data_IF_853353798045
#
_entry.id   IF_853353798045
#
_cell.length_a   1.000
_cell.length_b   1.000
_cell.length_c   1.000
_cell.angle_alpha   90.00
_cell.angle_beta   90.00
_cell.angle_gamma   90.00
#
_symmetry.space_group_name_H-M   'P 1'
#
loop_
_entity.id
_entity.type
_entity.pdbx_description
1 polymer ?
#
# COMPACT_ATOMS: atom_id res chain seq x y z
N UNK A 1 9.90 10.36 -17.40
CA UNK A 1 10.55 10.33 -16.04
C UNK A 1 9.52 10.59 -15.07
N UNK A 2 8.57 11.21 -15.56
CA UNK A 2 7.70 11.50 -14.02
C UNK A 2 6.91 10.43 -13.18
N UNK A 3 5.99 9.34 -14.09
CA UNK A 3 5.72 8.15 -14.01
C UNK A 3 7.24 7.52 -12.65
N UNK A 4 7.71 7.16 -13.51
CA UNK A 4 8.96 5.73 -12.71
C UNK A 4 9.64 6.35 -11.43
N UNK A 5 9.65 7.89 -11.55
CA UNK A 5 9.74 8.70 -9.68
C UNK A 5 8.58 8.22 -9.36
N UNK A 6 7.07 8.52 -9.28
CA UNK A 6 6.10 8.27 -8.42
C UNK A 6 6.18 6.62 -7.91
N UNK A 7 6.45 5.96 -9.03
CA UNK A 7 6.26 4.31 -8.25
C UNK A 7 7.53 4.71 -7.73
N UNK A 8 8.61 4.78 -7.73
CA UNK A 8 9.52 4.51 -6.16
C UNK A 8 9.32 5.49 -5.46
N UNK A 9 8.74 6.62 -5.26
CA UNK A 9 8.30 7.20 -4.24
C UNK A 9 7.06 6.19 -3.31
N UNK A 10 6.81 6.40 -4.20
CA UNK A 10 5.07 5.41 -3.60
C UNK A 10 5.80 4.15 -2.81
N UNK A 11 6.42 3.24 -3.57
CA UNK A 11 7.42 1.93 -2.77
C UNK A 11 8.10 2.08 -2.13
N UNK A 12 8.73 3.56 -1.69
CA UNK A 12 9.89 4.38 -0.58
C UNK A 12 9.02 4.42 0.52
N UNK A 13 7.54 4.93 0.21
CA UNK A 13 6.69 5.52 1.19
C UNK A 13 5.91 4.00 2.10
N UNK A 14 5.63 2.89 1.18
CA UNK A 14 4.98 2.02 1.43
C UNK A 14 5.97 1.08 2.40
N UNK A 15 6.54 0.71 1.79
CA UNK A 15 7.97 0.01 2.31
C UNK A 15 8.32 0.53 3.74
N UNK A 16 8.34 2.05 3.82
CA UNK A 16 8.31 2.47 5.26
C UNK A 16 7.64 2.34 6.32
N UNK A 17 5.99 2.14 5.80
CA UNK A 17 4.77 2.16 6.42
C UNK A 17 4.63 0.70 6.83
N UNK A 18 5.65 -0.32 5.85
CA UNK A 18 5.20 -1.30 6.29
C UNK A 18 5.93 -2.04 7.57
N UNK A 19 7.48 -1.20 7.68
CA UNK A 19 8.19 -0.86 8.10
C UNK A 19 7.96 -0.95 9.89
N UNK A 20 7.26 0.23 9.91
CA UNK A 20 6.92 1.10 10.84
C UNK A 20 5.41 0.18 11.25
N UNK A 21 5.09 -0.59 10.79
CA UNK A 21 3.76 -1.19 11.37
C UNK A 21 3.89 -2.42 11.73
N UNK A 22 4.65 -3.38 11.22
CA UNK A 22 4.94 -4.75 10.75
C UNK A 22 6.21 -4.96 11.50
N UNK A 23 7.52 -4.41 11.35
CA UNK A 23 8.74 -4.40 11.95
C UNK A 23 8.88 -5.23 13.48
N UNK A 24 7.44 -5.19 14.24
CA UNK A 24 7.68 -5.63 15.81
C UNK A 24 7.07 -7.20 15.41
N UNK A 25 6.43 -7.35 14.28
CA UNK A 25 6.01 -8.62 14.45
C UNK A 25 6.81 -9.87 14.35
N UNK A 26 6.79 -10.85 15.73
CA UNK A 26 7.48 -12.12 15.46
C UNK A 26 7.31 -12.81 14.19
N UNK A 27 8.24 -13.14 13.45
CA UNK A 27 8.31 -13.62 11.86
C UNK A 27 8.41 -12.67 10.85
N UNK A 28 8.26 -11.58 10.64
CA UNK A 28 8.52 -10.94 9.49
C UNK A 28 10.01 -10.31 9.84
N UNK A 29 10.75 -10.55 8.70
CA UNK A 29 12.23 -10.09 8.57
C UNK A 29 11.89 -9.15 7.03
N UNK A 30 13.31 -8.02 7.66
CA UNK A 30 13.22 -7.08 6.17
C UNK A 30 12.68 -7.22 4.97
N UNK A 31 13.44 -8.72 4.28
CA UNK A 31 13.16 -9.00 3.12
C UNK A 31 11.38 -9.79 2.86
N UNK A 32 10.72 -9.79 4.13
CA UNK A 32 9.48 -10.15 3.59
C UNK A 32 8.81 -9.26 3.25
N UNK A 33 8.70 -8.02 4.32
CA UNK A 33 8.21 -6.72 4.08
C UNK A 33 8.51 -6.09 2.81
N UNK A 34 9.95 -6.28 2.15
CA UNK A 34 10.14 -5.84 0.86
C UNK A 34 9.72 -6.28 -0.05
N UNK A 35 9.09 -7.61 -0.06
CA UNK A 35 8.85 -8.41 -1.04
C UNK A 35 6.70 -8.13 -0.63
N UNK A 36 6.28 -7.89 0.17
CA UNK A 36 4.94 -7.24 0.36
C UNK A 36 4.85 -6.06 -0.42
N UNK A 37 5.74 -5.51 0.26
CA UNK A 37 5.67 -3.90 -0.14
C UNK A 37 6.02 -3.69 -1.64
N UNK A 38 6.87 -4.47 -2.36
CA UNK A 38 6.67 -4.79 -4.04
C UNK A 38 5.50 -5.10 -4.57
N UNK A 39 4.86 -6.35 -4.04
CA UNK A 39 4.02 -6.78 -5.05
C UNK A 39 2.81 -5.92 -4.55
N UNK A 40 2.76 -5.41 -3.50
CA UNK A 40 1.51 -3.55 -3.45
C UNK A 40 1.83 -3.06 -4.18
N UNK A 41 2.84 -2.02 -4.22
CA UNK A 41 3.52 -1.11 -5.13
C UNK A 41 3.18 -0.84 -6.26
N UNK A 42 3.21 -2.73 -6.89
CA UNK A 42 2.74 -2.91 -8.61
C UNK A 42 1.58 -3.37 -8.69
N UNK A 43 0.87 -3.96 -7.72
CA UNK A 43 -0.88 -3.99 -7.94
C UNK A 43 -1.38 -2.70 -7.59
N UNK A 44 -1.30 -2.29 -6.46
CA UNK A 44 -1.67 -0.68 -6.55
C UNK A 44 -1.78 0.07 -7.72
N UNK A 45 -0.49 -0.01 -8.62
CA UNK A 45 0.00 1.26 -9.40
C UNK A 45 -0.92 0.46 -10.71
N UNK A 46 -1.31 -0.24 -10.98
CA UNK A 46 -1.97 -1.28 -11.95
C UNK A 46 -3.13 -0.73 -11.98
N UNK A 47 -3.92 -0.93 -10.20
CA UNK A 47 -5.34 -0.75 -10.11
C UNK A 47 -5.41 0.53 -9.78
N UNK A 48 -4.77 1.37 -8.89
CA UNK A 48 -4.98 2.69 -8.55
C UNK A 48 -4.89 3.91 -9.68
N UNK A 49 -3.47 3.74 -9.92
CA UNK A 49 -3.25 4.83 -10.84
C UNK A 49 -3.42 4.97 -12.32
N UNK A 50 -3.41 3.39 -13.03
CA UNK A 50 -3.96 3.48 -14.28
C UNK A 50 -4.87 2.95 -14.63
N UNK A 51 -5.45 2.43 -13.59
CA UNK A 51 -7.09 1.89 -13.96
C UNK A 51 -8.27 2.67 -13.22
N UNK A 52 -8.18 3.36 -11.96
CA UNK A 52 -9.37 3.83 -11.57
C UNK A 52 -9.29 5.44 -11.25
N UNK A 53 -7.71 5.96 -11.33
CA UNK A 53 -7.13 7.31 -11.19
C UNK A 53 -8.33 7.99 -11.83
N UNK A 54 -8.96 8.06 -13.41
CA UNK A 54 -9.71 8.56 -14.00
C UNK A 54 -10.79 8.55 -13.83
N UNK A 55 -11.52 7.96 -13.12
CA UNK A 55 -12.95 7.33 -12.52
C UNK A 55 -13.37 7.90 -11.62
N UNK A 56 -12.14 7.56 -10.65
CA UNK A 56 -12.87 8.01 -8.78
C UNK A 56 -11.93 8.85 -8.15
N UNK A 57 -12.80 9.75 -7.29
CA UNK A 57 -12.41 10.82 -6.42
C UNK A 57 -11.17 10.13 -5.36
N UNK A 58 -10.60 11.04 -4.99
CA UNK A 58 -9.45 10.38 -3.92
C UNK A 58 -9.98 9.37 -2.86
N UNK A 59 -10.96 10.08 -1.97
CA UNK A 59 -11.33 9.20 -0.95
C UNK A 59 -11.86 7.46 -1.38
N UNK A 60 -12.22 7.54 -2.94
CA UNK A 60 -12.62 6.27 -2.69
C UNK A 60 -11.33 5.85 -3.49
N UNK A 61 -10.36 6.29 -4.14
CA UNK A 61 -8.81 5.20 -4.09
C UNK A 61 -8.61 4.74 -2.89
N UNK A 62 -8.53 5.33 -1.96
CA UNK A 62 -7.87 5.84 -0.83
C UNK A 62 -8.67 4.48 0.15
N UNK A 63 -9.98 4.28 0.36
CA UNK A 63 -10.63 3.09 0.50
C UNK A 63 -10.39 1.99 -0.48
N UNK A 64 -10.07 1.36 -1.44
CA UNK A 64 -9.99 0.65 -2.07
C UNK A 64 -8.46 0.32 -1.37
N UNK A 65 -7.31 1.05 -1.54
CA UNK A 65 -6.33 0.94 -2.06
C UNK A 65 -6.03 0.43 0.05
N UNK A 66 -6.54 1.01 1.51
CA UNK A 66 -6.72 -0.08 2.30
C UNK A 66 -7.20 -1.43 2.36
N UNK A 67 -7.73 -1.50 1.28
CA UNK A 67 -9.02 -3.16 1.40
C UNK A 67 -7.95 -3.61 0.53
N UNK A 68 -7.26 -3.36 -0.63
CA UNK A 68 -6.37 -3.94 -1.44
C UNK A 68 -5.01 -4.20 -0.76
N UNK A 69 -4.62 -3.22 0.34
CA UNK A 69 -3.22 -3.41 1.27
C UNK A 69 -3.53 -4.61 2.37
N UNK A 70 -4.65 -4.62 2.76
CA UNK A 70 -5.02 -5.70 3.62
C UNK A 70 -5.24 -7.15 3.16
N UNK A 71 -5.80 -7.53 1.81
CA UNK A 71 -5.89 -8.35 1.28
C UNK A 71 -4.39 -8.63 1.19
N UNK A 72 -3.52 -8.08 0.79
CA UNK A 72 -2.31 -8.59 0.00
C UNK A 72 -1.19 -8.85 1.26
N UNK A 73 -1.20 -8.07 2.24
CA UNK A 73 -0.59 -8.36 3.08
C UNK A 73 -0.91 -9.84 4.03
N UNK A 74 -2.32 -10.11 4.23
CA UNK A 74 -2.66 -11.29 4.70
C UNK A 74 -2.40 -12.33 3.54
N UNK A 75 -3.02 -11.98 2.53
CA UNK A 75 -2.70 -13.07 1.69
C UNK A 75 -1.50 -13.43 1.47
N UNK A 76 -0.55 -12.48 1.12
CA UNK A 76 1.51 -12.64 1.20
C UNK A 76 1.56 -13.32 2.85
N UNK A 77 1.12 -12.90 3.65
CA UNK A 77 1.57 -12.68 5.10
C UNK A 77 1.31 -14.30 5.70
N UNK A 78 0.14 -14.99 4.97
CA UNK A 78 -0.45 -16.40 5.08
C UNK A 78 0.71 -17.37 4.39
N UNK A 79 0.48 -16.95 3.09
CA UNK A 79 0.52 -17.82 1.84
C UNK A 79 2.15 -18.15 1.93
N UNK A 80 3.03 -17.03 1.65
CA UNK A 80 4.03 -16.94 1.80
C UNK A 80 5.02 -17.53 2.54
N UNK A 81 4.61 -16.81 4.02
CA UNK A 81 5.70 -16.96 5.34
C UNK A 81 4.45 -17.15 6.19
N UNK A 82 3.87 -18.33 6.02
CA UNK A 82 2.89 -19.49 7.06
C UNK A 82 2.32 -18.71 8.17
N UNK A 83 2.31 -16.61 8.00
CA UNK A 83 1.66 -16.45 9.32
C UNK A 83 0.05 -16.69 9.56
N UNK A 84 -0.19 -17.04 10.75
CA UNK A 84 -1.58 -17.24 11.40
C UNK A 84 -2.03 -15.91 11.15
N UNK A 85 -3.42 -16.64 10.77
CA UNK A 85 -4.34 -15.32 10.66
C UNK A 85 -5.28 -15.18 12.68
N UNK A 86 -4.17 -15.36 13.03
CA UNK A 86 -4.99 -14.70 14.91
C UNK A 86 -5.12 -13.36 14.87
N UNK A 87 -6.10 -13.13 15.58
CA UNK A 87 -6.68 -11.57 15.99
C UNK A 87 -5.74 -10.60 16.17
N UNK A 88 -4.30 -11.35 16.83
CA UNK A 88 -3.15 -10.63 16.90
C UNK A 88 -2.45 -9.87 15.99
N UNK A 89 -2.53 -10.88 15.00
CA UNK A 89 -1.66 -10.45 13.38
C UNK A 89 -2.11 -9.61 13.11
N UNK A 90 -4.13 -10.33 12.90
CA UNK A 90 -4.90 -9.54 12.13
C UNK A 90 -5.05 -8.04 12.41
N UNK A 91 -4.89 -7.77 13.53
CA UNK A 91 -4.45 -6.26 13.97
C UNK A 91 -3.43 -5.58 13.49
N UNK A 92 -2.36 -5.85 13.76
CA UNK A 92 -0.95 -5.84 12.76
C UNK A 92 -1.08 -5.28 11.24
N UNK A 93 -1.94 -6.16 10.49
CA UNK A 93 -2.25 -6.25 9.34
C UNK A 93 -2.95 -4.95 9.03
N UNK A 94 -3.94 -4.78 9.76
CA UNK A 94 -4.99 -4.20 9.62
C UNK A 94 -4.23 -2.70 9.90
N UNK A 95 -3.51 -2.21 10.86
CA UNK A 95 -2.89 -1.16 11.16
C UNK A 95 -1.73 -1.01 10.43
N UNK A 96 -1.27 -2.10 9.67
CA UNK A 96 -0.19 -1.73 8.40
C UNK A 96 -1.46 -1.08 6.87
N UNK A 97 -2.24 -1.62 6.92
CA UNK A 97 -3.09 -1.41 5.23
C UNK A 97 -4.04 0.08 5.70
N UNK A 98 -3.99 0.87 7.09
CA UNK A 98 -4.26 1.85 7.32
C UNK A 98 -3.25 3.12 7.42
N UNK A 99 -1.83 2.28 7.91
CA UNK A 99 -0.90 3.55 7.35
C UNK A 99 -0.19 3.62 5.80
N UNK A 100 -0.47 2.42 5.18
CA UNK A 100 -0.62 2.72 3.42
C UNK A 100 -1.45 3.32 3.05
N UNK A 101 -2.81 3.37 3.18
CA UNK A 101 -4.09 4.14 3.28
C UNK A 101 -3.94 5.37 2.80
N UNK A 102 -3.18 5.97 4.17
CA UNK A 102 -3.06 7.23 4.62
C UNK A 102 -2.30 7.93 3.84
N UNK A 103 -0.81 7.36 3.82
CA UNK A 103 0.17 7.84 2.88
C UNK A 103 -0.15 7.66 1.61
N UNK A 104 -0.73 7.01 1.27
CA UNK A 104 -1.06 6.73 -0.67
C UNK A 104 -2.28 7.74 -0.92
N UNK A 105 -3.04 8.62 0.19
CA UNK A 105 -4.00 9.33 0.11
C UNK A 105 -2.98 10.69 -0.46
N UNK A 106 -2.08 11.03 0.16
CA UNK A 106 -1.18 11.84 -0.04
C UNK A 106 -0.23 11.69 -1.18
N UNK A 107 -0.28 10.63 -1.60
CA UNK A 107 0.29 10.08 -3.26
C UNK A 107 -0.49 10.67 -4.10
N UNK A 108 -1.84 10.20 -3.67
CA UNK A 108 -2.74 10.67 -4.92
C UNK A 108 -2.64 12.01 -5.44
N UNK A 109 -3.21 12.66 -4.04
CA UNK A 109 -3.48 14.08 -4.45
C UNK A 109 -2.07 15.14 -4.89
N UNK A 110 -1.12 14.29 -4.75
CA UNK A 110 0.49 15.09 -5.12
C UNK A 110 0.02 14.89 -6.84
N UNK A 111 -0.39 13.35 -7.29
CA UNK A 111 -0.61 12.88 -8.83
C UNK A 111 -1.73 14.03 -9.11
N UNK A 112 -3.14 13.80 -9.23
CA UNK A 112 -4.44 14.82 -9.12
C UNK A 112 -3.79 16.15 -9.26
N UNK A 113 -3.18 16.77 -8.68
CA UNK A 113 -2.98 18.21 -8.51
C UNK A 113 -1.64 18.35 -9.72
N UNK A 114 -0.34 17.93 -9.30
CA UNK A 114 0.55 17.65 -10.72
C UNK A 114 0.26 16.87 -12.00
N UNK A 115 0.27 16.42 -11.97
CA UNK A 115 0.02 15.60 -13.18
C UNK A 115 -1.40 15.80 -14.08
N UNK A 116 -2.57 15.14 -13.43
CA UNK A 116 -3.72 15.46 -14.19
C UNK A 116 -4.39 16.77 -13.79
N UNK A 117 -4.09 17.90 -13.21
CA UNK A 117 -4.39 19.30 -12.82
C UNK A 117 -5.58 19.40 -12.36
N UNK A 118 -6.33 18.21 -12.11
CA UNK A 118 -7.32 18.43 -11.23
C UNK A 118 -8.15 18.30 -10.03
N UNK A 119 -9.16 19.17 -9.31
CA UNK A 119 -9.37 19.18 -7.90
C UNK A 119 -9.65 18.00 -7.58
N UNK A 120 -9.62 18.14 -5.85
CA UNK A 120 -9.27 16.42 -5.20
C UNK A 120 -10.57 16.14 -4.99
#
# INVERSE_FOLDING_TARGET
MRYFQILLIKFASIFLSLVVALGWVQNLNWIHLLVIGFLYSLVSYIVGEIILLPYVNNTILTLLDFVLSLMVITFVGNRLYGMDLTLINLSFFASAAIFIAVVEWVVHAYVQKNMLKRPL
#
